data_IF_338023408909
#
_entry.id   IF_338023408909
#
_cell.length_a   1.000
_cell.length_b   1.000
_cell.length_c   1.000
_cell.angle_alpha   90.00
_cell.angle_beta   90.00
_cell.angle_gamma   90.00
#
_symmetry.space_group_name_H-M   'P 1'
#
loop_
_entity.id
_entity.type
_entity.pdbx_description
1 polymer ?
#
# COMPACT_ATOMS: atom_id res chain seq x y z
N UNK A 1 -3.74 -12.16 -20.54
CA UNK A 1 -3.00 -11.54 -21.29
C UNK A 1 -1.24 -12.24 -21.22
N UNK A 2 -0.64 -13.02 -22.58
CA UNK A 2 1.01 -13.51 -23.05
C UNK A 2 1.71 -12.68 -23.09
N UNK A 3 1.27 -11.65 -22.80
CA UNK A 3 2.92 -10.51 -22.50
C UNK A 3 3.54 -10.37 -21.22
N UNK A 4 2.62 -10.53 -20.12
CA UNK A 4 3.23 -10.69 -18.89
C UNK A 4 4.43 -11.64 -18.63
N UNK A 5 3.90 -13.34 -18.05
CA UNK A 5 5.16 -14.30 -18.69
C UNK A 5 6.25 -14.05 -19.68
N UNK A 6 6.15 -13.47 -20.81
CA UNK A 6 6.97 -13.32 -21.29
C UNK A 6 7.74 -11.86 -20.88
N UNK A 7 7.39 -11.02 -20.61
CA UNK A 7 8.56 -9.63 -20.03
C UNK A 7 8.83 -10.34 -18.33
N UNK A 8 8.15 -10.46 -18.04
CA UNK A 8 8.93 -10.97 -16.79
C UNK A 8 10.18 -11.90 -16.54
N UNK A 9 10.27 -12.78 -17.92
CA UNK A 9 11.02 -14.11 -18.13
C UNK A 9 12.30 -12.59 -18.70
N UNK A 10 11.96 -12.09 -19.27
CA UNK A 10 12.91 -10.29 -19.70
C UNK A 10 13.57 -9.71 -18.40
N UNK A 11 12.76 -9.52 -17.36
CA UNK A 11 13.34 -9.18 -16.27
C UNK A 11 13.87 -10.16 -15.51
N UNK A 12 13.66 -10.97 -15.36
CA UNK A 12 14.10 -11.89 -14.21
C UNK A 12 15.82 -12.30 -15.14
N UNK A 13 15.66 -12.27 -16.67
CA UNK A 13 17.68 -13.04 -17.02
C UNK A 13 17.92 -11.71 -17.49
N UNK A 14 17.57 -10.21 -17.83
CA UNK A 14 18.16 -9.00 -17.91
C UNK A 14 17.87 -7.89 -17.11
N UNK A 15 18.50 -8.03 -16.37
CA UNK A 15 18.42 -6.50 -15.24
C UNK A 15 19.48 -5.71 -15.73
N UNK A 16 19.14 -4.83 -17.45
CA UNK A 16 20.37 -4.24 -18.25
C UNK A 16 19.56 -2.32 -17.89
N UNK A 17 18.11 -2.72 -17.60
CA UNK A 17 16.71 -1.66 -18.37
C UNK A 17 17.32 -0.80 -17.76
N UNK A 18 18.34 0.39 -17.61
CA UNK A 18 18.53 1.53 -16.85
C UNK A 18 17.45 2.84 -17.47
N UNK A 19 17.15 3.03 -18.56
CA UNK A 19 16.30 3.65 -19.13
C UNK A 19 15.05 3.59 -18.55
N UNK A 20 14.37 4.44 -17.74
CA UNK A 20 12.66 4.36 -17.58
C UNK A 20 11.93 5.05 -18.76
N UNK A 21 12.56 5.41 -19.58
CA UNK A 21 11.46 5.40 -20.95
C UNK A 21 10.80 4.31 -21.78
N UNK A 22 11.56 3.41 -21.51
CA UNK A 22 10.87 1.95 -22.53
C UNK A 22 9.59 1.52 -21.67
N UNK A 23 9.68 1.72 -19.89
CA UNK A 23 8.45 1.79 -19.57
C UNK A 23 7.41 2.61 -19.94
N UNK A 24 7.61 3.71 -19.97
CA UNK A 24 6.64 4.80 -20.57
C UNK A 24 5.66 4.36 -22.14
N UNK A 25 6.13 3.75 -23.00
CA UNK A 25 6.03 3.70 -24.20
C UNK A 25 5.28 2.33 -23.79
N UNK A 26 5.99 1.17 -23.18
CA UNK A 26 5.01 0.25 -22.98
C UNK A 26 3.69 0.48 -22.21
N UNK A 27 3.93 1.17 -21.46
CA UNK A 27 2.34 1.66 -20.81
C UNK A 27 1.38 2.46 -21.70
N UNK A 28 1.65 3.23 -22.40
CA UNK A 28 1.31 3.85 -23.38
C UNK A 28 0.52 2.90 -24.05
N UNK A 29 1.16 1.91 -24.90
CA UNK A 29 1.05 0.68 -25.44
C UNK A 29 -0.06 -0.04 -25.40
N UNK A 30 -0.16 -0.53 -24.06
CA UNK A 30 -0.92 -1.14 -22.84
C UNK A 30 -2.10 -0.28 -22.39
N UNK A 31 -1.91 0.88 -22.28
CA UNK A 31 -3.04 1.72 -22.03
C UNK A 31 -3.85 1.63 -23.40
N UNK A 32 -3.48 1.89 -24.48
CA UNK A 32 -3.83 2.17 -26.07
C UNK A 32 -4.16 0.58 -26.11
N UNK A 33 -3.97 -0.61 -26.26
CA UNK A 33 -4.83 -1.69 -25.78
C UNK A 33 -6.25 -1.83 -25.25
N UNK A 34 -5.95 -1.54 -24.05
CA UNK A 34 -6.98 -1.89 -23.11
C UNK A 34 -7.87 -0.91 -23.16
N UNK A 35 -8.14 0.46 -24.11
CA UNK A 35 -8.76 1.34 -24.14
C UNK A 35 -9.55 1.66 -25.58
N UNK A 36 -9.04 0.03 -26.66
CA UNK A 36 -8.93 0.36 -27.95
C UNK A 36 -8.81 1.66 -28.56
N UNK A 37 -7.47 2.17 -28.40
CA UNK A 37 -7.59 3.63 -28.83
C UNK A 37 -8.04 4.53 -28.29
N UNK A 38 -9.34 4.36 -27.23
CA UNK A 38 -10.00 5.78 -26.95
C UNK A 38 -9.28 6.15 -25.48
N UNK A 39 -9.73 7.56 -25.46
CA UNK A 39 -9.46 8.25 -24.42
C UNK A 39 -9.13 7.47 -22.87
N UNK A 40 -8.01 6.86 -22.27
CA UNK A 40 -8.43 6.37 -20.73
C UNK A 40 -9.21 7.27 -20.02
N UNK A 41 -9.98 6.92 -19.30
CA UNK A 41 -11.57 6.72 -18.94
C UNK A 41 -11.07 6.67 -17.05
N UNK A 42 -10.13 5.83 -16.63
CA UNK A 42 -9.70 5.59 -14.98
C UNK A 42 -7.86 5.80 -15.67
N UNK A 43 -7.46 6.22 -13.97
CA UNK A 43 -6.39 6.67 -14.08
C UNK A 43 -5.45 5.33 -13.97
N UNK A 44 -4.13 5.21 -14.66
CA UNK A 44 -3.36 3.64 -14.73
C UNK A 44 -3.08 3.20 -13.02
N UNK A 45 -2.73 4.10 -12.59
CA UNK A 45 -2.82 3.83 -11.02
C UNK A 45 -3.56 2.97 -10.08
N UNK A 46 -5.19 3.44 -10.36
CA UNK A 46 -6.07 2.90 -10.06
C UNK A 46 -6.24 1.49 -10.52
N UNK A 47 -6.22 1.29 -12.30
CA UNK A 47 -5.80 0.61 -13.34
C UNK A 47 -5.29 -1.17 -11.93
N UNK A 48 -3.83 -0.55 -12.23
CA UNK A 48 -2.62 -1.55 -11.57
C UNK A 48 -3.16 -1.44 -10.14
N UNK A 49 -3.68 -1.07 -9.10
CA UNK A 49 -4.16 -1.64 -7.63
C UNK A 49 -4.88 -2.96 -7.38
N UNK A 50 -4.83 -3.78 -6.28
CA UNK A 50 -5.03 -4.89 -6.37
C UNK A 50 -6.64 -4.60 -5.98
N UNK A 51 -7.28 -5.93 -6.88
CA UNK A 51 -9.03 -6.01 -7.04
C UNK A 51 -9.46 -5.98 -5.57
N UNK A 52 -8.65 -6.39 -4.29
CA UNK A 52 -9.32 -6.38 -2.94
C UNK A 52 -9.28 -5.01 -3.21
N UNK A 53 -8.53 -3.86 -3.42
CA UNK A 53 -8.58 -2.46 -3.21
C UNK A 53 -9.67 -1.35 -4.00
N UNK A 54 -10.08 -2.18 -4.61
CA UNK A 54 -11.26 -1.69 -6.02
C UNK A 54 -10.26 -1.37 -7.12
N UNK A 55 -9.03 -2.41 -7.89
CA UNK A 55 -8.77 -1.85 -8.62
C UNK A 55 -8.67 -3.07 -9.94
N UNK A 56 -8.13 -3.06 -10.82
CA UNK A 56 -8.47 -3.97 -11.62
C UNK A 56 -7.01 -4.63 -11.63
N UNK A 57 -6.55 -4.76 -10.96
CA UNK A 57 -4.72 -5.71 -11.04
C UNK A 57 -4.16 -5.55 -12.16
N UNK A 58 -4.48 -4.74 -12.71
CA UNK A 58 -3.43 -4.57 -14.70
C UNK A 58 -1.93 -4.84 -13.90
N UNK A 59 -1.15 -5.33 -14.82
CA UNK A 59 0.18 -5.62 -14.70
C UNK A 59 0.92 -4.34 -14.75
N UNK A 60 1.22 -3.92 -13.74
CA UNK A 60 2.60 -2.79 -13.83
C UNK A 60 3.81 -3.56 -13.71
N UNK A 61 4.02 -3.19 -15.52
CA UNK A 61 5.73 -3.74 -15.94
C UNK A 61 6.88 -2.91 -15.20
N UNK A 62 6.74 -2.21 -14.46
CA UNK A 62 7.88 -1.43 -14.36
C UNK A 62 8.12 -1.64 -12.75
N UNK A 63 7.28 -2.36 -11.70
CA UNK A 63 7.06 -2.38 -10.76
C UNK A 63 7.06 -4.33 -10.51
N UNK A 64 7.20 -4.74 -11.81
CA UNK A 64 7.56 -6.19 -11.87
C UNK A 64 8.75 -6.31 -12.51
N UNK A 65 9.64 -5.50 -13.16
CA UNK A 65 11.21 -5.09 -12.79
C UNK A 65 12.18 -4.42 -11.82
N UNK A 66 11.38 -4.13 -11.31
CA UNK A 66 12.13 -3.90 -9.82
C UNK A 66 11.62 -4.60 -8.78
N UNK A 67 10.53 -5.72 -8.64
CA UNK A 67 10.02 -6.84 -8.04
C UNK A 67 11.74 -7.71 -8.64
N UNK A 68 11.86 -8.07 -9.68
CA UNK A 68 12.59 -9.02 -10.31
C UNK A 68 14.13 -8.63 -10.03
N UNK A 69 14.36 -7.08 -9.91
CA UNK A 69 15.89 -7.18 -9.54
C UNK A 69 16.44 -7.17 -7.92
N UNK A 70 15.11 -6.72 -7.06
CA UNK A 70 15.79 -7.51 -5.88
C UNK A 70 15.62 -8.72 -5.46
N UNK A 71 15.27 -9.99 -6.18
CA UNK A 71 15.54 -11.60 -6.42
C UNK A 71 16.90 -11.36 -6.92
N UNK A 72 17.15 -10.79 -7.97
CA UNK A 72 19.28 -10.62 -7.61
C UNK A 72 19.50 -10.18 -6.75
N UNK A 73 19.20 -9.07 -6.04
CA UNK A 73 19.66 -8.48 -4.61
C UNK A 73 19.56 -9.30 -3.62
N UNK A 74 18.90 -10.26 -3.74
CA UNK A 74 18.82 -11.27 -2.60
C UNK A 74 19.99 -11.89 -2.31
N UNK A 75 20.41 -12.28 -3.63
CA UNK A 75 22.36 -13.04 -3.56
C UNK A 75 23.42 -12.43 -2.95
N UNK A 76 23.30 -10.99 -3.28
CA UNK A 76 24.16 -9.70 -2.92
C UNK A 76 23.78 -9.71 -1.43
N UNK A 77 22.72 -9.46 -0.85
CA UNK A 77 22.37 -9.18 0.86
C UNK A 77 22.80 -10.60 1.62
N UNK A 78 22.44 -11.93 0.96
CA UNK A 78 23.05 -13.21 1.55
C UNK A 78 24.03 -13.47 2.10
N UNK A 79 24.78 -13.48 0.37
CA UNK A 79 26.11 -14.03 0.28
C UNK A 79 26.30 -15.97 -0.16
N UNK A 80 24.93 -16.47 -0.30
CA UNK A 80 25.03 -17.68 -0.33
C UNK A 80 25.70 -18.18 -1.51
N UNK A 81 25.60 -17.48 -2.77
CA UNK A 81 26.42 -18.24 -3.99
C UNK A 81 27.63 -17.55 -4.39
N UNK A 82 28.25 -17.75 -3.96
CA UNK A 82 29.66 -17.61 -3.66
C UNK A 82 30.17 -17.38 -5.51
N UNK A 83 29.96 -18.58 -6.03
CA UNK A 83 30.22 -18.14 -7.31
C UNK A 83 29.93 -17.34 -8.63
N UNK A 84 28.57 -17.17 -8.96
CA UNK A 84 27.80 -15.99 -8.88
C UNK A 84 28.52 -14.50 -8.57
N UNK A 85 28.69 -14.51 -6.89
CA UNK A 85 29.18 -12.92 -6.86
C UNK A 85 30.25 -13.06 -7.38
N UNK A 86 31.04 -14.15 -7.33
CA UNK A 86 32.89 -13.59 -7.86
C UNK A 86 32.60 -13.03 -9.38
N UNK A 87 32.13 -14.00 -9.89
CA UNK A 87 31.52 -13.78 -11.55
C UNK A 87 31.22 -12.33 -11.58
N UNK A 88 30.16 -11.85 -10.61
CA UNK A 88 29.17 -10.97 -10.95
C UNK A 88 30.25 -9.63 -10.38
N UNK A 89 31.13 -10.00 -9.64
CA UNK A 89 31.74 -8.34 -8.79
C UNK A 89 33.40 -8.85 -9.05
N UNK A 90 34.18 -9.10 -10.05
CA UNK A 90 35.22 -9.84 -10.58
C UNK A 90 36.25 -8.68 -10.48
N UNK A 91 35.73 -6.96 -10.38
CA UNK A 91 36.22 -5.83 -10.44
C UNK A 91 35.95 -4.73 -9.25
N UNK A 92 35.31 -5.56 -7.87
CA UNK A 92 34.90 -4.57 -7.33
C UNK A 92 36.66 -4.96 -5.86
N UNK A 93 36.62 -3.86 -5.71
CA UNK A 93 37.94 -3.30 -4.10
C UNK A 93 37.24 -4.13 -3.11
N UNK A 94 36.05 -3.54 -3.19
CA UNK A 94 35.72 -4.39 -1.57
C UNK A 94 34.49 -5.19 -1.40
N UNK A 95 33.86 -5.59 -0.43
CA UNK A 95 32.50 -6.62 -0.35
C UNK A 95 31.48 -6.12 -0.68
N UNK A 96 30.16 -6.60 -1.13
CA UNK A 96 28.95 -6.19 -1.74
C UNK A 96 28.41 -5.31 -0.65
N UNK A 97 28.53 -6.04 0.69
CA UNK A 97 28.04 -5.09 1.89
C UNK A 97 28.73 -3.07 2.07
N UNK A 98 29.77 -3.48 1.83
CA UNK A 98 30.90 -2.02 1.10
C UNK A 98 29.80 -1.43 0.35
N UNK A 99 29.26 -1.59 -1.06
CA UNK A 99 28.59 -0.60 -1.66
C UNK A 99 27.67 -0.69 -1.48
N UNK A 100 26.51 -1.84 -0.87
CA UNK A 100 24.79 -1.48 -0.44
C UNK A 100 24.81 -0.39 0.86
N UNK A 101 25.48 -0.46 1.61
CA UNK A 101 25.54 0.29 2.48
C UNK A 101 26.20 1.52 2.96
N UNK A 102 27.60 1.17 2.88
CA UNK A 102 28.24 2.12 3.21
C UNK A 102 28.81 2.95 2.11
N UNK A 103 28.19 3.13 0.75
CA UNK A 103 28.41 4.03 0.18
C UNK A 103 29.78 4.14 -0.37
N UNK A 104 30.01 3.49 -0.49
CA UNK A 104 31.67 2.68 -1.52
C UNK A 104 31.76 3.38 -2.96
N UNK A 105 30.44 3.35 -3.21
CA UNK A 105 29.82 3.67 -4.99
C UNK A 105 30.34 4.83 -5.48
N UNK A 106 30.45 5.67 -4.39
CA UNK A 106 30.63 6.98 -5.01
C UNK A 106 32.17 7.26 -4.44
N UNK A 107 33.29 6.70 -4.14
CA UNK A 107 34.39 6.06 -4.05
C UNK A 107 35.09 5.49 -4.97
N UNK A 108 33.92 4.89 -5.70
CA UNK A 108 34.53 3.62 -6.78
C UNK A 108 33.85 3.53 -7.73
N UNK A 109 33.93 4.05 -8.50
CA UNK A 109 33.20 4.45 -10.10
C UNK A 109 33.16 2.92 -10.95
N UNK A 110 34.24 1.75 -10.75
CA UNK A 110 34.37 0.75 -11.43
C UNK A 110 32.95 -0.02 -11.07
N UNK A 111 32.06 -0.04 -9.82
CA UNK A 111 30.98 -0.62 -9.51
C UNK A 111 29.65 -0.07 -10.53
N UNK A 112 29.72 1.62 -10.66
CA UNK A 112 28.64 1.69 -11.81
C UNK A 112 28.51 1.40 -13.19
N UNK A 113 30.08 1.33 -13.28
CA UNK A 113 30.17 0.97 -14.83
C UNK A 113 29.78 -0.11 -15.27
N UNK A 114 29.40 -0.71 -14.27
CA UNK A 114 29.10 -2.24 -14.57
C UNK A 114 27.55 -2.09 -14.90
N UNK A 115 26.63 -2.86 -15.94
CA UNK A 115 25.66 -2.14 -16.57
C UNK A 115 24.43 -2.54 -15.77
N UNK A 116 24.69 -4.18 -15.46
CA UNK A 116 23.90 -4.53 -14.50
C UNK A 116 23.87 -4.26 -13.00
N UNK A 117 25.04 -3.90 -12.75
CA UNK A 117 25.37 -3.58 -11.03
C UNK A 117 24.66 -2.16 -11.31
N UNK A 118 24.38 -1.18 -12.03
CA UNK A 118 24.31 -0.22 -11.69
C UNK A 118 22.57 0.57 -11.77
N UNK A 119 21.78 -1.06 -12.65
CA UNK A 119 20.45 -1.11 -12.73
C UNK A 119 20.16 -1.32 -11.58
N UNK A 120 20.38 -2.77 -10.71
CA UNK A 120 20.30 -3.08 -9.65
C UNK A 120 20.68 -2.00 -8.34
N UNK A 121 21.47 -1.32 -8.19
CA UNK A 121 22.13 -0.42 -7.68
C UNK A 121 20.97 0.75 -7.41
N UNK A 122 20.75 1.45 -9.08
CA UNK A 122 19.31 2.52 -9.05
C UNK A 122 18.38 2.04 -8.16
N UNK A 123 17.71 0.73 -8.32
CA UNK A 123 16.66 0.11 -7.38
C UNK A 123 16.76 0.31 -6.19
N UNK A 124 18.18 -0.54 -5.71
CA UNK A 124 18.08 -0.58 -3.98
C UNK A 124 18.07 0.70 -3.79
N UNK A 125 18.67 1.80 -4.29
CA UNK A 125 18.80 2.99 -3.56
C UNK A 125 17.34 3.87 -3.55
N UNK A 126 16.60 3.71 -4.34
CA UNK A 126 15.33 3.66 -4.23
C UNK A 126 14.72 3.43 -3.13
N UNK A 127 15.05 2.33 -2.65
CA UNK A 127 14.08 1.67 -2.08
C UNK A 127 14.47 1.71 -0.44
N UNK A 128 16.06 1.37 -0.59
CA UNK A 128 16.76 1.48 0.85
C UNK A 128 16.65 2.46 1.68
N UNK A 129 15.51 3.38 1.83
CA UNK A 129 15.17 4.27 2.99
C UNK A 129 14.01 3.49 3.66
N UNK A 130 12.88 3.06 2.79
CA UNK A 130 11.74 2.68 2.79
C UNK A 130 11.85 1.21 3.82
N UNK A 131 12.94 0.48 3.25
CA UNK A 131 13.32 -1.22 3.35
C UNK A 131 13.93 -0.78 4.99
N UNK A 132 14.72 -0.21 4.83
CA UNK A 132 15.53 -0.06 6.12
C UNK A 132 16.07 1.33 6.83
N UNK A 133 15.56 1.59 7.46
CA UNK A 133 15.36 3.02 7.84
C UNK A 133 16.65 3.01 9.20
N UNK A 134 17.57 1.64 9.40
CA UNK A 134 17.89 1.66 10.49
C UNK A 134 19.30 0.85 10.15
N UNK A 135 20.29 0.65 10.92
CA UNK A 135 21.43 -0.50 10.25
C UNK A 135 20.58 -1.89 10.62
N UNK A 136 20.76 -2.71 8.90
CA UNK A 136 19.96 -3.77 8.99
C UNK A 136 20.88 -5.45 9.55
N UNK A 137 19.74 -6.22 10.26
CA UNK A 137 20.70 -7.10 10.70
C UNK A 137 21.50 -8.78 9.82
N UNK A 138 20.87 -8.58 8.79
CA UNK A 138 21.68 -9.11 7.63
C UNK A 138 23.00 -8.28 7.14
N UNK A 139 23.53 -7.32 7.76
CA UNK A 139 24.70 -6.46 7.63
C UNK A 139 25.88 -7.23 7.91
N UNK A 140 27.01 -7.28 7.57
CA UNK A 140 27.80 -8.12 7.90
C UNK A 140 28.85 -6.84 7.84
N UNK A 141 29.42 -6.57 9.01
CA UNK A 141 30.68 -5.55 9.33
C UNK A 141 32.19 -5.83 8.13
N UNK A 142 32.20 -7.14 8.64
CA UNK A 142 33.32 -7.82 8.16
C UNK A 142 33.62 -7.68 6.78
N UNK A 143 32.57 -8.21 6.31
CA UNK A 143 32.80 -8.14 4.39
C UNK A 143 32.40 -7.00 3.84
N UNK A 144 31.94 -6.04 4.61
CA UNK A 144 32.01 -4.15 3.93
C UNK A 144 33.58 -3.87 4.12
N UNK A 145 34.61 -4.44 5.09
CA UNK A 145 35.23 -3.89 5.09
C UNK A 145 36.43 -4.48 4.64
N UNK A 146 36.53 -6.10 4.39
CA UNK A 146 37.20 -7.01 3.29
C UNK A 146 37.75 -6.31 2.01
N UNK A 147 38.65 -6.74 1.60
CA UNK A 147 39.20 -6.31 0.22
C UNK A 147 38.74 -7.60 -0.61
N UNK A 148 38.25 -7.40 -1.84
CA UNK A 148 37.65 -8.74 -2.57
C UNK A 148 38.69 -9.52 -2.91
N UNK A 149 38.90 -10.59 -2.40
CA UNK A 149 39.91 -11.67 -2.99
C UNK A 149 38.71 -12.90 -3.85
N UNK A 150 39.56 -13.54 -4.72
CA UNK A 150 38.77 -14.28 -5.50
C UNK A 150 38.44 -15.89 -4.35
N UNK A 151 37.30 -16.22 -4.31
CA UNK A 151 37.12 -17.29 -3.80
C UNK A 151 37.06 -16.95 -1.66
N UNK A 152 36.67 -15.63 -1.90
CA UNK A 152 36.67 -15.39 0.05
C UNK A 152 36.07 -16.18 0.71
N UNK A 153 35.67 -16.88 1.82
CA UNK A 153 35.45 -17.55 2.44
C UNK A 153 33.97 -16.79 2.60
N UNK A 154 32.78 -17.98 2.76
CA UNK A 154 31.23 -17.21 2.99
C UNK A 154 30.98 -17.08 3.87
N UNK A 155 31.19 -17.36 4.74
CA UNK A 155 30.55 -17.24 6.14
C UNK A 155 31.12 -16.25 6.91
N UNK A 156 31.14 -14.91 6.77
CA UNK A 156 31.23 -13.80 7.69
C UNK A 156 29.96 -13.85 8.66
N UNK A 157 30.26 -13.20 9.67
CA UNK A 157 29.07 -12.98 10.78
C UNK A 157 28.08 -11.59 10.32
N UNK A 158 26.65 -11.75 10.52
CA UNK A 158 26.39 -10.70 10.48
C UNK A 158 25.78 -9.90 11.56
N UNK A 159 25.17 -9.18 12.17
CA UNK A 159 25.02 -7.87 13.08
C UNK A 159 23.97 -8.90 13.91
N UNK A 160 22.50 -9.51 13.40
CA UNK A 160 21.78 -10.63 14.06
C UNK A 160 22.50 -11.65 15.24
N UNK A 161 23.92 -12.35 14.66
CA UNK A 161 24.34 -12.87 15.26
C UNK A 161 25.82 -12.23 16.23
N UNK A 162 26.48 -11.51 16.12
CA UNK A 162 27.30 -10.48 17.29
C UNK A 162 26.76 -9.42 18.04
N UNK A 163 25.43 -9.08 17.80
CA UNK A 163 25.04 -8.02 18.69
C UNK A 163 24.53 -9.10 19.95
N UNK A 164 24.08 -8.67 21.16
CA UNK A 164 24.12 -9.14 22.28
C UNK A 164 22.75 -8.01 22.47
N UNK A 165 21.43 -8.51 23.41
CA UNK A 165 20.72 -7.05 23.83
C UNK A 165 21.14 -7.05 25.21
N UNK A 166 21.39 -5.63 25.96
CA UNK A 166 21.87 -5.31 26.82
C UNK A 166 20.72 -3.70 27.13
N UNK A 167 19.77 -4.55 28.03
CA UNK A 167 18.57 -3.55 28.15
C UNK A 167 17.53 -2.74 26.98
N UNK A 168 17.70 -1.75 26.54
CA UNK A 168 17.40 -0.98 25.57
C UNK A 168 18.49 -0.55 24.78
N UNK A 169 19.65 -1.20 24.75
CA UNK A 169 20.88 -1.11 23.91
C UNK A 169 20.98 -2.18 23.52
N UNK A 170 22.06 -2.16 22.33
CA UNK A 170 22.70 -3.23 22.16
C UNK A 170 23.97 -3.20 22.19
N UNK A 171 24.80 -4.46 22.56
CA UNK A 171 26.57 -4.64 22.89
C UNK A 171 27.16 -5.17 21.78
N UNK A 172 28.20 -5.00 21.70
CA UNK A 172 28.81 -6.01 20.60
C UNK A 172 29.15 -7.21 21.88
N UNK A 173 28.93 -8.72 21.15
CA UNK A 173 29.57 -9.92 22.09
C UNK A 173 31.22 -9.58 22.56
N UNK A 174 31.39 -10.19 23.59
CA UNK A 174 32.99 -10.59 23.81
C UNK A 174 33.45 -11.45 22.65
N UNK A 175 34.88 -10.71 22.61
CA UNK A 175 35.89 -11.52 22.18
C UNK A 175 35.79 -13.36 21.92
N UNK A 176 35.67 -13.69 23.06
CA UNK A 176 35.59 -15.04 23.36
C UNK A 176 34.39 -15.75 23.04
N UNK A 177 33.53 -15.12 23.16
CA UNK A 177 31.92 -15.89 22.84
C UNK A 177 32.29 -15.55 20.82
N UNK A 178 32.56 -14.98 20.18
CA UNK A 178 33.15 -15.02 18.79
C UNK A 178 34.27 -15.66 18.41
N UNK A 179 34.81 -16.30 19.20
CA UNK A 179 35.78 -17.24 18.91
C UNK A 179 35.78 -18.10 17.24
N UNK A 180 34.19 -18.75 17.33
CA UNK A 180 34.03 -19.67 16.27
C UNK A 180 34.03 -19.00 15.01
N UNK A 181 33.55 -17.32 15.10
CA UNK A 181 33.36 -16.46 13.92
C UNK A 181 34.19 -15.53 13.95
N UNK A 182 35.25 -15.07 14.56
CA UNK A 182 36.24 -14.09 14.36
C UNK A 182 37.64 -14.77 14.30
N UNK A 183 38.21 -14.49 12.99
CA UNK A 183 39.95 -15.54 13.47
C UNK A 183 40.80 -15.06 14.51
N UNK A 184 40.79 -13.61 14.41
CA UNK A 184 41.84 -12.97 14.80
C UNK A 184 41.42 -11.42 16.21
N UNK A 185 41.92 -11.14 16.87
CA UNK A 185 41.88 -9.94 17.49
C UNK A 185 41.51 -8.99 16.74
N UNK A 186 41.89 -8.36 15.22
CA UNK A 186 42.63 -7.61 14.33
C UNK A 186 41.09 -7.57 13.93
N UNK A 187 40.23 -8.68 13.28
CA UNK A 187 39.48 -8.90 13.04
C UNK A 187 38.26 -8.40 14.39
N UNK A 188 38.32 -8.27 15.09
CA UNK A 188 37.17 -7.93 16.21
C UNK A 188 36.86 -6.51 16.38
N UNK A 189 38.86 -6.05 16.42
CA UNK A 189 38.77 -4.30 16.07
C UNK A 189 38.36 -3.85 15.39
N UNK A 190 38.36 -4.26 14.43
CA UNK A 190 37.58 -3.49 13.22
C UNK A 190 36.09 -3.69 13.19
N UNK A 191 35.26 -4.83 13.28
CA UNK A 191 34.17 -5.11 13.87
C UNK A 191 33.79 -3.91 14.89
N UNK A 192 34.33 -3.96 16.31
CA UNK A 192 33.98 -2.78 17.04
C UNK A 192 33.95 -0.86 16.60
N UNK A 193 35.47 -0.88 15.62
CA UNK A 193 35.10 0.39 14.54
C UNK A 193 33.97 0.83 14.51
N UNK A 194 33.44 -0.20 13.26
CA UNK A 194 32.31 0.03 12.46
C UNK A 194 31.20 -0.23 12.90
N UNK A 195 31.09 -0.94 14.14
CA UNK A 195 30.04 -1.08 15.20
C UNK A 195 29.68 0.76 15.86
N UNK A 196 30.96 1.49 16.34
CA UNK A 196 30.76 2.62 16.74
C UNK A 196 30.02 3.49 15.80
N UNK A 197 30.73 3.25 14.55
CA UNK A 197 30.13 4.45 13.68
C UNK A 197 28.35 3.74 13.73
N UNK A 198 27.54 2.51 13.07
CA UNK A 198 26.68 2.07 12.88
C UNK A 198 25.53 2.53 14.54
N UNK A 199 26.58 2.33 15.36
CA UNK A 199 25.93 2.85 16.85
C UNK A 199 25.17 4.35 16.75
N UNK A 200 25.77 5.02 16.00
CA UNK A 200 25.22 6.58 15.85
C UNK A 200 23.70 6.57 14.77
N UNK A 201 24.18 5.69 14.23
CA UNK A 201 22.55 5.60 13.10
C UNK A 201 21.31 4.20 14.16
N UNK A 202 21.81 3.71 15.05
CA UNK A 202 21.03 2.88 15.36
C UNK A 202 20.65 1.74 14.82
N UNK A 203 20.43 0.18 15.65
CA UNK A 203 20.27 -0.74 15.05
C UNK A 203 18.82 -1.40 14.99
N UNK A 204 18.56 -1.99 13.63
CA UNK A 204 16.53 -2.62 13.78
C UNK A 204 16.66 -3.26 15.00
N UNK A 205 15.43 -3.46 15.46
CA UNK A 205 15.74 -4.60 16.76
C UNK A 205 14.57 -5.53 15.99
N UNK A 206 13.65 -5.04 15.28
CA UNK A 206 12.63 -6.85 14.32
C UNK A 206 13.17 -6.85 13.34
N UNK A 207 12.25 -7.65 12.80
CA UNK A 207 12.75 -8.22 11.28
C UNK A 207 12.18 -7.21 10.43
N UNK A 208 13.18 -6.91 9.89
CA UNK A 208 12.79 -5.78 8.63
C UNK A 208 11.74 -6.51 7.76
N UNK A 209 10.80 -5.56 7.04
CA UNK A 209 9.73 -6.03 5.76
C UNK A 209 10.65 -6.88 4.46
N UNK A 210 11.79 -6.02 4.84
CA UNK A 210 13.01 -6.94 3.61
C UNK A 210 13.23 -8.25 4.04
N UNK A 211 13.42 -8.62 5.51
CA UNK A 211 13.86 -9.99 5.68
C UNK A 211 12.65 -10.56 5.73
N UNK A 212 11.42 -10.19 6.30
CA UNK A 212 10.38 -11.19 5.89
C UNK A 212 9.75 -11.92 5.25
N UNK A 213 10.30 -10.69 3.90
CA UNK A 213 9.14 -10.78 2.40
C UNK A 213 10.54 -11.23 1.17
N UNK A 214 11.79 -11.20 1.72
CA UNK A 214 12.92 -11.25 0.49
C UNK A 214 13.89 -12.99 1.14
N UNK A 215 14.50 -12.03 2.30
CA UNK A 215 15.80 -13.03 2.48
C UNK A 215 15.19 -14.69 3.35
N UNK A 216 14.12 -14.43 3.65
CA UNK A 216 13.25 -15.94 4.60
C UNK A 216 12.39 -16.71 3.18
N UNK A 217 11.43 -16.33 2.83
CA UNK A 217 10.61 -16.77 1.86
C UNK A 217 11.52 -17.53 0.58
N UNK A 218 11.66 -18.65 0.67
CA UNK A 218 12.16 -19.71 -0.29
C UNK A 218 11.45 -19.86 -1.65
N UNK A 219 10.01 -19.34 -1.62
CA UNK A 219 9.15 -19.00 -2.44
C UNK A 219 8.47 -18.21 -2.91
N UNK A 220 7.63 -17.85 -4.13
CA UNK A 220 7.12 -16.89 -4.89
C UNK A 220 7.64 -15.32 -4.47
N UNK A 221 9.14 -15.46 -4.34
CA UNK A 221 9.69 -14.07 -3.56
C UNK A 221 9.53 -12.91 -4.68
N UNK A 222 9.21 -13.43 -5.98
CA UNK A 222 8.43 -11.91 -6.94
C UNK A 222 7.42 -11.25 -6.79
N UNK A 223 6.31 -12.44 -6.04
CA UNK A 223 4.64 -11.71 -6.22
C UNK A 223 5.08 -11.27 -4.88
N UNK A 224 5.94 -11.65 -3.64
CA UNK A 224 5.68 -11.02 -2.16
C UNK A 224 6.12 -9.33 -2.54
N UNK A 225 7.69 -9.38 -3.27
CA UNK A 225 8.05 -8.41 -3.46
C UNK A 225 7.30 -7.23 -4.39
N UNK A 226 6.61 -7.56 -5.66
CA UNK A 226 5.30 -6.91 -6.27
C UNK A 226 4.35 -6.17 -5.37
N UNK A 227 3.59 -7.32 -4.70
CA UNK A 227 2.88 -7.21 -3.49
C UNK A 227 3.12 -5.56 -2.66
N UNK A 228 4.22 -5.69 -2.18
CA UNK A 228 4.79 -4.79 -1.07
C UNK A 228 4.97 -3.50 -1.73
N UNK A 229 5.76 -3.66 -3.26
CA UNK A 229 5.82 -2.37 -3.78
C UNK A 229 4.60 -1.78 -4.76
N UNK A 230 3.65 -2.69 -5.11
CA UNK A 230 2.37 -1.99 -5.89
C UNK A 230 1.56 -1.78 -4.50
N UNK A 231 1.74 -2.24 -3.10
CA UNK A 231 1.23 -1.39 -1.85
C UNK A 231 1.68 -0.13 -1.77
N UNK A 232 3.00 -0.16 -1.43
CA UNK A 232 3.71 1.58 -1.66
C UNK A 232 3.48 2.84 -2.47
N UNK A 233 3.13 1.98 -4.12
CA UNK A 233 2.95 2.79 -5.02
C UNK A 233 1.66 3.41 -4.67
N UNK A 234 0.32 2.47 -4.49
CA UNK A 234 -1.27 3.04 -4.36
C UNK A 234 -1.23 3.34 -2.67
N UNK A 235 -0.21 3.29 -1.91
CA UNK A 235 -0.60 3.61 -0.47
C UNK A 235 -1.89 5.21 -0.34
N UNK A 236 -1.38 6.07 -1.51
CA UNK A 236 -1.64 7.58 -1.45
C UNK A 236 -3.07 7.81 -2.14
N UNK A 237 -3.54 6.87 -2.37
CA UNK A 237 -4.96 6.66 -3.21
C UNK A 237 -5.92 6.38 -1.74
N UNK A 238 -6.47 7.24 -1.76
CA UNK A 238 -7.55 7.64 -0.09
C UNK A 238 -8.26 6.46 -0.08
N UNK A 239 -8.76 5.76 -1.12
CA UNK A 239 -10.20 5.06 -0.93
C UNK A 239 -9.66 3.60 -0.79
N UNK A 240 -9.38 3.24 0.29
CA UNK A 240 -9.18 1.88 0.59
C UNK A 240 -10.50 1.15 0.64
N UNK A 241 -10.59 0.24 0.45
CA UNK A 241 -11.65 -1.15 0.52
C UNK A 241 -12.18 -0.79 2.25
N UNK A 242 -13.18 -0.43 2.92
CA UNK A 242 -13.24 -0.49 4.10
C UNK A 242 -14.20 -1.73 3.96
N UNK A 243 -14.68 -2.57 3.29
CA UNK A 243 -15.81 -3.96 3.59
C UNK A 243 -15.28 -5.10 2.00
N UNK A 244 -15.43 -6.29 2.47
CA UNK A 244 -15.16 -7.42 1.52
C UNK A 244 -16.45 -7.39 0.89
N UNK A 245 -17.52 -7.06 0.83
CA UNK A 245 -18.82 -6.71 0.48
C UNK A 245 -18.96 -6.19 -1.00
N UNK A 246 -19.11 -6.68 -2.06
CA UNK A 246 -18.89 -6.00 -3.51
C UNK A 246 -20.21 -4.87 -4.00
N UNK A 247 -21.04 -5.01 -3.59
CA UNK A 247 -21.78 -4.18 -3.69
C UNK A 247 -21.66 -2.96 -2.63
N UNK A 248 -20.76 -3.14 -1.53
CA UNK A 248 -20.79 -1.43 -0.63
C UNK A 248 -19.14 -0.81 -1.66
N UNK A 249 -18.30 -1.90 -2.30
CA UNK A 249 -17.39 -1.43 -2.88
C UNK A 249 -17.94 -0.83 -4.23
N UNK A 250 -18.33 -1.73 -4.93
CA UNK A 250 -19.34 -1.01 -6.35
C UNK A 250 -20.20 0.88 -5.85
N UNK A 251 -20.61 0.73 -4.70
CA UNK A 251 -21.27 1.92 -4.68
C UNK A 251 -20.24 3.10 -4.86
N UNK A 252 -19.11 2.80 -4.23
CA UNK A 252 -17.47 3.98 -3.75
C UNK A 252 -17.25 4.18 -5.34
N UNK A 253 -17.39 2.90 -6.21
CA UNK A 253 -16.74 3.12 -7.77
C UNK A 253 -18.08 3.83 -8.60
N UNK A 254 -19.22 3.67 -8.49
CA UNK A 254 -20.16 4.49 -8.57
C UNK A 254 -20.09 5.76 -8.80
N UNK A 255 -19.21 6.53 -7.59
CA UNK A 255 -19.67 7.59 -6.85
C UNK A 255 -18.45 8.64 -7.52
N UNK A 256 -17.29 7.65 -7.90
CA UNK A 256 -15.41 7.93 -8.11
C UNK A 256 -16.47 8.33 -9.85
N UNK A 257 -16.36 7.29 -10.22
CA UNK A 257 -16.54 7.62 -12.09
C UNK A 257 -17.81 7.87 -12.46
N UNK A 258 -18.40 9.00 -12.03
CA UNK A 258 -19.66 9.57 -12.14
C UNK A 258 -20.45 9.02 -12.82
N UNK A 259 -21.03 7.68 -12.83
CA UNK A 259 -21.93 6.62 -13.23
C UNK A 259 -23.48 7.18 -12.86
N UNK A 260 -24.03 7.50 -12.17
CA UNK A 260 -25.26 8.32 -12.05
C UNK A 260 -25.64 9.10 -13.45
N UNK A 261 -26.77 9.38 -14.12
CA UNK A 261 -26.73 10.38 -15.29
C UNK A 261 -27.70 11.22 -14.33
N UNK A 262 -27.55 12.47 -14.96
CA UNK A 262 -28.06 13.98 -14.21
C UNK A 262 -28.70 14.51 -15.49
N UNK A 263 -29.51 15.05 -15.02
CA UNK A 263 -30.84 15.78 -16.15
C UNK A 263 -29.35 16.42 -16.80
N UNK A 264 -28.73 17.37 -16.45
CA UNK A 264 -27.62 18.13 -17.81
C UNK A 264 -27.11 16.87 -18.50
N UNK A 265 -26.74 15.99 -18.40
CA UNK A 265 -26.06 14.74 -19.04
C UNK A 265 -27.07 14.14 -20.16
N UNK A 266 -28.52 14.16 -19.82
CA UNK A 266 -29.63 13.59 -20.09
C UNK A 266 -30.12 14.21 -21.46
N UNK A 267 -30.16 15.60 -20.56
CA UNK A 267 -30.09 16.72 -21.89
C UNK A 267 -29.85 16.81 -22.95
N UNK A 268 -28.06 16.63 -22.84
CA UNK A 268 -27.20 16.56 -23.90
C UNK A 268 -27.02 15.22 -24.59
N UNK A 269 -28.02 14.13 -24.10
CA UNK A 269 -28.16 12.70 -25.13
C UNK A 269 -29.19 12.97 -25.68
N UNK A 270 -30.14 13.68 -25.55
CA UNK A 270 -31.76 12.93 -25.83
C UNK A 270 -32.05 14.62 -26.41
N UNK A 271 -31.77 15.11 -26.27
CA UNK A 271 -32.32 16.69 -26.90
C UNK A 271 -33.72 17.53 -26.07
N UNK A 272 -34.84 16.48 -25.72
CA UNK A 272 -35.45 16.69 -25.30
C UNK A 272 -36.58 16.70 -24.06
N UNK A 273 -35.64 17.07 -23.08
CA UNK A 273 -35.49 17.10 -21.82
C UNK A 273 -34.89 18.29 -21.03
N UNK A 274 -35.61 18.13 -19.96
CA UNK A 274 -35.56 19.56 -18.51
C UNK A 274 -33.70 19.04 -18.01
N UNK A 275 -33.18 20.35 -18.08
CA UNK A 275 -32.24 20.20 -17.28
C UNK A 275 -32.04 20.55 -15.77
N UNK A 276 -33.34 20.31 -15.35
CA UNK A 276 -33.84 21.13 -13.86
C UNK A 276 -33.38 19.35 -12.82
N UNK A 277 -33.01 19.84 -11.46
CA UNK A 277 -32.98 18.98 -10.89
C UNK A 277 -34.62 18.05 -10.26
N UNK A 278 -34.36 17.10 -10.19
CA UNK A 278 -35.35 16.46 -10.15
C UNK A 278 -36.22 16.44 -9.18
N UNK A 279 -35.41 16.77 -8.03
CA UNK A 279 -35.62 16.87 -6.33
C UNK A 279 -36.29 18.18 -6.06
N UNK A 280 -35.48 19.35 -6.36
CA UNK A 280 -35.84 20.92 -6.01
C UNK A 280 -36.84 21.57 -7.55
N UNK A 281 -36.57 21.02 -8.49
CA UNK A 281 -36.67 21.22 -9.44
C UNK A 281 -36.52 23.08 -9.93
N UNK A 282 -35.69 23.77 -9.01
CA UNK A 282 -35.21 25.14 -9.46
C UNK A 282 -34.02 25.05 -9.83
N UNK A 283 -33.09 24.62 -9.84
CA UNK A 283 -31.60 24.64 -10.08
C UNK A 283 -30.97 23.67 -11.44
N UNK A 284 -30.21 23.48 -11.98
CA UNK A 284 -29.70 22.89 -12.77
C UNK A 284 -29.60 21.76 -12.81
N UNK A 285 -29.76 20.73 -12.48
CA UNK A 285 -29.69 18.74 -12.01
C UNK A 285 -28.27 18.62 -12.97
N UNK A 286 -27.11 19.27 -12.57
CA UNK A 286 -25.66 18.77 -12.27
C UNK A 286 -25.60 18.20 -10.91
N UNK A 287 -24.56 17.27 -11.61
CA UNK A 287 -23.97 15.72 -10.41
C UNK A 287 -23.90 15.94 -9.00
N UNK A 288 -22.70 17.22 -8.88
CA UNK A 288 -22.81 17.46 -7.56
C UNK A 288 -23.88 18.53 -6.96
N UNK A 289 -24.36 18.72 -7.79
CA UNK A 289 -26.07 19.31 -7.03
C UNK A 289 -26.86 18.53 -7.01
N UNK A 290 -26.94 17.33 -7.65
CA UNK A 290 -27.99 16.22 -6.92
C UNK A 290 -27.38 15.55 -5.81
N UNK A 291 -26.01 15.92 -5.70
CA UNK A 291 -25.70 15.02 -4.46
C UNK A 291 -25.59 15.36 -3.40
N UNK A 292 -25.21 16.96 -3.24
CA UNK A 292 -24.51 18.21 -2.12
C UNK A 292 -25.58 18.91 -2.32
N UNK A 293 -25.83 19.81 -2.93
CA UNK A 293 -26.09 21.32 -3.19
C UNK A 293 -27.80 21.59 -3.37
N UNK A 294 -27.96 20.47 -3.64
CA UNK A 294 -29.80 20.47 -3.65
C UNK A 294 -30.00 20.55 -2.30
N UNK A 295 -31.20 22.14 -2.03
CA UNK A 295 -31.64 21.84 -0.61
C UNK A 295 -32.29 20.64 0.47
N UNK A 296 -33.29 20.27 -0.66
CA UNK A 296 -33.72 18.61 -0.33
C UNK A 296 -32.65 17.98 0.45
N UNK A 297 -31.20 18.02 -0.50
CA UNK A 297 -30.37 16.87 -0.06
C UNK A 297 -29.50 17.01 0.61
N UNK A 298 -29.59 18.56 0.67
CA UNK A 298 -28.40 18.78 1.78
C UNK A 298 -29.25 18.95 3.21
N UNK A 299 -31.03 18.98 3.35
CA UNK A 299 -31.26 19.18 4.57
C UNK A 299 -31.08 17.58 5.00
N UNK A 300 -31.31 16.42 4.24
CA UNK A 300 -31.25 15.09 4.24
C UNK A 300 -29.55 14.68 4.88
N UNK A 301 -28.46 15.43 4.51
CA UNK A 301 -27.32 15.17 5.27
C UNK A 301 -26.96 15.64 6.17
N UNK A 302 -27.68 16.84 6.15
CA UNK A 302 -27.92 17.26 7.72
C UNK A 302 -28.95 16.56 8.32
N UNK A 303 -29.56 15.97 8.22
CA UNK A 303 -30.38 15.20 9.05
C UNK A 303 -29.63 13.49 9.49
N UNK A 304 -28.81 13.43 8.68
CA UNK A 304 -27.88 11.95 8.76
C UNK A 304 -26.55 12.47 9.84
N UNK A 305 -25.82 13.80 8.93
CA UNK A 305 -24.92 14.25 10.07
C UNK A 305 -25.40 14.32 11.75
N UNK A 306 -26.71 15.00 12.05
CA UNK A 306 -26.81 15.02 13.56
C UNK A 306 -26.80 13.66 13.89
N UNK A 307 -27.47 12.28 13.09
CA UNK A 307 -26.75 11.24 14.01
C UNK A 307 -25.75 10.97 14.29
N UNK A 308 -25.16 11.49 13.05
CA UNK A 308 -23.35 10.79 13.57
C UNK A 308 -22.87 11.74 14.38
N UNK A 309 -23.17 12.46 14.48
CA UNK A 309 -23.06 13.46 15.78
C UNK A 309 -23.22 12.41 17.33
N UNK A 310 -24.39 12.23 17.27
CA UNK A 310 -24.75 11.59 18.92
C UNK A 310 -23.83 10.21 18.74
N UNK A 311 -24.21 9.85 17.68
CA UNK A 311 -23.43 8.07 17.32
C UNK A 311 -21.45 8.62 17.85
N UNK A 312 -21.26 9.44 17.38
CA UNK A 312 -19.81 9.35 17.55
C UNK A 312 -18.94 10.26 19.18
N UNK A 313 -20.19 11.38 19.60
CA UNK A 313 -19.77 12.19 20.23
C UNK A 313 -18.67 13.12 20.32
N UNK A 314 -18.22 13.20 19.14
CA UNK A 314 -17.60 14.29 18.94
C UNK A 314 -17.62 14.75 17.63
N UNK A 315 -17.23 16.77 17.40
CA UNK A 315 -17.52 17.60 15.92
C UNK A 315 -16.75 17.43 15.12
N UNK A 316 -17.21 17.27 13.91
CA UNK A 316 -16.07 17.24 12.72
C UNK A 316 -16.77 18.40 11.40
N UNK A 317 -15.97 18.81 10.80
CA UNK A 317 -16.52 19.31 9.48
C UNK A 317 -17.28 18.83 8.65
N UNK A 318 -18.47 19.12 7.79
CA UNK A 318 -19.25 18.81 6.85
C UNK A 318 -18.58 18.81 5.51
N UNK A 319 -17.63 18.13 5.04
CA UNK A 319 -16.76 18.28 4.16
C UNK A 319 -17.26 17.17 3.14
N UNK A 320 -17.48 17.70 1.54
CA UNK A 320 -17.69 16.75 0.76
C UNK A 320 -17.61 15.83 0.27
N UNK A 321 -16.25 15.83 0.60
CA UNK A 321 -14.65 15.13 0.17
C UNK A 321 -14.74 13.50 0.93
N UNK A 322 -15.59 13.66 2.18
CA UNK A 322 -15.41 12.86 3.04
C UNK A 322 -16.65 11.80 2.98
N UNK A 323 -18.16 12.90 3.10
CA UNK A 323 -18.99 12.20 2.74
C UNK A 323 -19.67 11.28 1.58
N UNK A 324 -18.99 12.02 0.00
CA UNK A 324 -19.81 11.49 -0.92
C UNK A 324 -18.39 10.63 -1.17
N UNK A 325 -17.05 10.82 -1.23
CA UNK A 325 -15.82 9.89 -1.33
C UNK A 325 -15.51 8.72 -0.24
N UNK A 326 -15.86 9.33 0.69
CA UNK A 326 -15.07 8.59 1.89
C UNK A 326 -13.75 8.80 2.32
N UNK A 327 -13.31 10.07 1.75
CA UNK A 327 -12.20 10.94 2.04
C UNK A 327 -12.07 11.31 3.18
N UNK A 328 -11.62 10.66 4.42
CA UNK A 328 -11.63 11.02 5.58
C UNK A 328 -10.02 11.73 6.20
N UNK A 329 -9.90 12.45 6.22
CA UNK A 329 -8.84 12.96 6.58
C UNK A 329 -8.13 12.60 8.23
N UNK A 330 -7.24 13.49 8.44
CA UNK A 330 -7.13 13.04 10.29
C UNK A 330 -7.80 13.82 11.24
N UNK A 331 -9.09 14.59 10.37
CA UNK A 331 -10.32 14.39 11.41
C UNK A 331 -10.65 13.72 12.32
N UNK A 332 -11.02 12.31 11.55
CA UNK A 332 -11.80 10.83 12.02
C UNK A 332 -10.50 10.39 12.67
N UNK A 333 -10.62 9.47 14.25
CA UNK A 333 -10.05 8.32 14.68
C UNK A 333 -10.14 7.46 13.73
N UNK A 334 -8.91 6.42 13.46
CA UNK A 334 -8.51 5.49 12.88
C UNK A 334 -9.81 4.20 12.91
N UNK A 335 -10.01 3.97 14.13
CA UNK A 335 -11.02 3.31 14.77
C UNK A 335 -12.15 3.52 14.16
N UNK A 336 -12.14 4.65 13.71
CA UNK A 336 -14.19 5.34 13.57
C UNK A 336 -14.17 5.42 11.94
N UNK A 337 -13.54 5.01 11.53
CA UNK A 337 -13.40 5.65 10.33
C UNK A 337 -14.18 4.57 9.29
N UNK A 338 -14.16 2.94 9.92
CA UNK A 338 -14.57 2.50 9.38
C UNK A 338 -16.22 2.57 9.78
N UNK A 339 -16.71 2.54 10.54
CA UNK A 339 -18.23 2.82 10.68
C UNK A 339 -18.64 4.34 9.87
N UNK A 340 -17.86 5.21 10.45
CA UNK A 340 -18.39 6.35 9.36
C UNK A 340 -18.70 5.77 8.08
N UNK A 341 -17.67 4.99 6.84
CA UNK A 341 -17.56 4.66 5.89
C UNK A 341 -18.79 4.16 5.54
N UNK A 342 -19.17 2.75 6.26
CA UNK A 342 -20.48 2.36 5.85
C UNK A 342 -22.02 3.03 6.19
N UNK A 343 -21.52 4.07 7.26
CA UNK A 343 -22.77 5.08 7.01
C UNK A 343 -23.18 5.97 5.98
N UNK A 344 -22.06 6.27 5.79
CA UNK A 344 -22.20 7.24 4.93
C UNK A 344 -22.25 6.56 3.03
N UNK A 345 -21.84 5.43 3.13
CA UNK A 345 -22.19 4.50 1.81
C UNK A 345 -23.88 4.24 2.01
N UNK A 346 -24.71 3.95 3.42
CA UNK A 346 -25.74 3.56 3.71
C UNK A 346 -26.76 5.05 2.77
N UNK A 347 -26.53 6.55 3.53
CA UNK A 347 -27.13 7.19 2.92
C UNK A 347 -26.83 7.31 1.69
N UNK A 348 -25.85 7.26 0.91
CA UNK A 348 -25.61 7.09 -0.58
C UNK A 348 -26.77 6.37 -1.09
N UNK A 349 -26.62 4.74 -1.03
CA UNK A 349 -26.97 4.07 -1.97
C UNK A 349 -28.36 4.33 -1.38
N UNK A 350 -29.18 4.84 -0.14
CA UNK A 350 -30.76 5.37 -0.17
C UNK A 350 -30.90 6.52 -1.20
N UNK A 351 -30.07 7.36 -1.36
CA UNK A 351 -30.24 8.45 -2.24
C UNK A 351 -30.26 8.44 -3.99
N UNK A 352 -29.35 7.11 -3.63
CA UNK A 352 -29.51 6.40 -5.20
C UNK A 352 -30.40 5.73 -5.76
N UNK A 353 -31.14 4.73 -4.43
CA UNK A 353 -32.35 4.35 -4.87
C UNK A 353 -33.52 5.11 -5.11
N UNK A 354 -33.62 6.48 -5.04
CA UNK A 354 -34.73 7.44 -5.14
C UNK A 354 -34.26 8.20 -5.90
N UNK A 355 -33.42 8.11 -7.11
CA UNK A 355 -32.73 9.28 -7.72
C UNK A 355 -33.71 9.77 -8.42
N UNK A 356 -34.42 9.07 -9.20
CA UNK A 356 -35.25 10.24 -10.34
C UNK A 356 -36.36 11.03 -9.52
N UNK A 357 -36.68 10.01 -8.85
CA UNK A 357 -38.48 10.25 -7.85
C UNK A 357 -37.86 11.28 -7.29
N UNK A 358 -39.04 12.58 -6.73
CA UNK A 358 -38.89 13.93 -5.72
C UNK A 358 -38.66 13.75 -4.75
N UNK A 359 -38.86 12.33 -4.04
CA UNK A 359 -38.84 11.80 -2.31
C UNK A 359 -37.33 11.54 -2.13
N UNK A 360 -37.50 12.07 -0.69
CA UNK A 360 -35.67 12.02 0.23
C UNK A 360 -36.16 10.63 0.77
N UNK A 361 -34.95 10.02 1.01
CA UNK A 361 -35.38 8.98 2.14
C UNK A 361 -35.35 9.64 3.91
N UNK A 362 -35.83 8.54 4.09
CA UNK A 362 -36.15 9.18 5.62
C UNK A 362 -34.75 8.50 6.39
N UNK A 363 -34.46 9.53 7.98
CA UNK A 363 -33.72 8.77 8.99
C UNK A 363 -33.88 7.57 8.89
N UNK A 364 -35.06 7.23 8.97
CA UNK A 364 -35.38 5.58 9.71
C UNK A 364 -34.83 4.62 8.38
N UNK A 365 -35.08 4.97 7.66
CA UNK A 365 -34.71 3.87 6.72
C UNK A 365 -32.87 4.04 6.95
N UNK A 366 -32.56 5.23 6.55
CA UNK A 366 -30.92 4.77 6.94
C UNK A 366 -30.47 4.49 8.08
N UNK A 367 -31.01 4.34 9.29
CA UNK A 367 -31.06 3.65 10.67
C UNK A 367 -31.31 1.86 9.92
N UNK A 368 -32.73 1.51 9.00
CA UNK A 368 -32.46 -0.06 9.10
C UNK A 368 -31.66 -0.12 8.14
N UNK A 369 -31.10 0.41 7.01
CA UNK A 369 -29.99 0.17 6.48
C UNK A 369 -28.49 0.48 6.90
N UNK A 370 -28.65 0.97 8.01
CA UNK A 370 -27.10 0.32 8.88
C UNK A 370 -27.22 -0.66 9.76
N UNK A 371 -29.01 -0.93 10.17
CA UNK A 371 -28.50 -2.09 10.96
C UNK A 371 -28.11 -3.56 9.97
N UNK A 372 -29.03 -3.24 8.64
CA UNK A 372 -28.16 -4.80 7.60
C UNK A 372 -27.25 -4.62 7.36
N UNK A 373 -26.13 -3.43 7.50
CA UNK A 373 -24.78 -3.24 7.01
C UNK A 373 -24.22 -4.28 8.57
N UNK A 374 -24.90 -4.09 10.02
CA UNK A 374 -23.84 -4.63 10.89
C UNK A 374 -24.06 -5.89 10.74
N UNK A 375 -25.45 -6.42 10.61
CA UNK A 375 -25.61 -7.77 10.30
C UNK A 375 -25.20 -8.60 9.20
N UNK A 376 -24.75 -8.05 8.13
CA UNK A 376 -23.76 -8.67 6.96
C UNK A 376 -22.32 -8.61 7.34
N UNK A 377 -22.22 -7.64 8.15
CA UNK A 377 -20.66 -7.48 8.45
C UNK A 377 -20.08 -8.81 9.97
N UNK A 378 -21.19 -8.91 10.62
CA UNK A 378 -21.41 -10.05 11.67
C UNK A 378 -21.16 -11.52 11.26
N UNK A 379 -22.03 -11.71 10.15
CA UNK A 379 -21.94 -12.61 9.11
C UNK A 379 -20.66 -12.93 8.73
N UNK A 380 -20.18 -11.88 7.85
CA UNK A 380 -18.67 -11.74 7.34
C UNK A 380 -17.38 -12.66 8.18
N UNK A 381 -17.47 -11.78 10.11
CA UNK A 381 -16.63 -12.10 10.77
C UNK A 381 -16.74 -13.76 10.89
N UNK A 382 -17.72 -14.02 11.32
CA UNK A 382 -17.99 -15.38 11.84
C UNK A 382 -17.55 -16.06 10.29
N UNK A 383 -17.64 -15.94 8.96
CA UNK A 383 -17.11 -16.65 8.22
C UNK A 383 -15.21 -16.65 7.91
N UNK A 384 -15.16 -15.50 8.40
CA UNK A 384 -13.29 -15.65 8.39
C UNK A 384 -12.94 -16.14 9.47
N UNK A 385 -12.93 -16.09 10.60
CA UNK A 385 -12.58 -16.82 11.71
C UNK A 385 -11.81 -15.65 12.37
N UNK A 386 -12.19 -14.95 12.54
CA UNK A 386 -12.58 -13.48 13.24
C UNK A 386 -12.26 -13.55 14.33
N UNK A 387 -11.75 -12.87 15.47
CA UNK A 387 -11.60 -12.72 17.03
C UNK A 387 -12.85 -12.07 16.99
N UNK A 388 -14.34 -12.34 17.69
CA UNK A 388 -15.06 -12.04 17.81
C UNK A 388 -14.86 -10.28 18.67
N UNK A 389 -13.77 -10.00 19.74
CA UNK A 389 -13.56 -9.08 20.29
C UNK A 389 -13.09 -8.14 19.26
N UNK A 390 -12.42 -7.59 18.03
CA UNK A 390 -12.49 -6.91 16.99
C UNK A 390 -13.56 -6.35 16.43
N UNK A 391 -14.45 -7.35 16.33
CA UNK A 391 -15.58 -7.23 15.69
C UNK A 391 -16.88 -6.13 16.44
N UNK A 392 -16.79 -6.37 17.57
CA UNK A 392 -17.56 -6.19 18.32
C UNK A 392 -17.09 -4.67 18.99
N UNK A 393 -16.02 -4.46 18.99
CA UNK A 393 -15.62 -2.72 19.25
C UNK A 393 -16.07 -2.20 17.83
N UNK A 394 -15.95 -2.45 16.81
CA UNK A 394 -16.09 -1.19 15.55
C UNK A 394 -17.91 -1.20 15.61
N UNK A 395 -18.77 -1.88 16.07
CA UNK A 395 -20.32 -1.37 16.28
C UNK A 395 -20.48 -1.46 17.32
N UNK A 396 -19.85 -1.36 18.49
CA UNK A 396 -20.52 -0.95 19.45
C UNK A 396 -20.86 0.52 19.95
N UNK A 397 -20.50 1.34 18.99
CA UNK A 397 -20.82 2.60 18.92
C UNK A 397 -22.14 3.05 18.76
N UNK A 398 -22.55 1.83 17.52
CA UNK A 398 -23.82 2.27 16.97
C UNK A 398 -25.20 1.36 17.90
N UNK A 399 -24.04 0.38 17.93
CA UNK A 399 -25.02 -0.62 19.18
C UNK A 399 -25.46 0.45 20.58
N UNK A 400 -25.02 1.00 20.96
CA UNK A 400 -25.15 1.83 21.70
C UNK A 400 -25.90 3.04 21.62
N UNK A 401 -25.91 3.28 20.54
CA UNK A 401 -26.82 4.52 20.09
C UNK A 401 -28.22 3.85 19.56
N UNK A 402 -28.05 2.96 19.32
CA UNK A 402 -29.64 1.81 18.61
C UNK A 402 -29.81 1.96 20.07
N UNK A 403 -29.71 1.23 21.46
CA UNK A 403 -30.18 0.89 23.15
C UNK A 403 -30.51 2.25 23.17
N UNK A 404 -29.89 3.73 22.99
CA UNK A 404 -30.47 4.95 23.95
C UNK A 404 -31.33 5.61 22.91
N UNK A 405 -31.11 5.50 22.13
CA UNK A 405 -32.04 6.41 21.26
C UNK A 405 -32.95 5.69 19.91
N UNK A 406 -33.24 4.60 20.11
CA UNK A 406 -33.98 3.48 19.19
C UNK A 406 -34.58 2.78 20.29
N UNK A 407 -35.76 2.80 20.90
CA UNK A 407 -36.55 2.27 21.88
C UNK A 407 -36.86 0.39 21.09
N UNK A 408 -35.89 -0.10 20.65
CA UNK A 408 -35.75 -1.18 20.30
C UNK A 408 -36.45 -2.53 21.91
N UNK A 409 -38.20 -2.02 21.60
CA UNK A 409 -38.42 -3.46 22.54
C UNK A 409 -39.46 -4.14 21.39
N UNK A 410 -39.39 -3.92 20.75
CA UNK A 410 -40.32 -4.65 19.21
C UNK A 410 -39.59 -4.48 17.74
N UNK A 411 -38.73 -4.55 17.54
CA UNK A 411 -37.87 -4.90 15.76
C UNK A 411 -37.01 -5.87 15.64
#
# INVERSE_FOLDING_TARGET
MNVLPKMLFLFQTLQIMDKMECFGKWQRDISKFVWQGKKPRIKFKILTDAKERGGFALPDLKLYYEAAAFCWLKDWLLLENTDVLDLKGFNNVFGWHAYLWYDKVKSHKAFKNHIVRKALFNVWTKYKDLLENKTPRWLSPMEAKAQKRLNMEAKWPKYWEILERDGESWRLQSMEKLKDKVQDWLHYAQIKEVFKLDKKIGFQVEKSKLETELLEPKTKVLSKMYNLLLKWNTQDETVKSFTACTMLKENIMKMMYRWYLTPVKLVKIYHNCDNLCWKCKEKEGTFYHMWWTCSKVKDFWGKNYNEFLKMMKYTFMKKPEAFLLGITGSELPKKDVKLFLYATTAARILLAKKWKIQEIPTVQEWQMKMMEFMELADLTGRIHDQKEEEHQEDWKKFKDYLNKYCNIKDM
#
